data_IF_194375663165
#
_entry.id   IF_194375663165
#
_cell.length_a   1.000
_cell.length_b   1.000
_cell.length_c   1.000
_cell.angle_alpha   90.00
_cell.angle_beta   90.00
_cell.angle_gamma   90.00
#
_symmetry.space_group_name_H-M   'P 1'
#
loop_
_entity.id
_entity.type
_entity.pdbx_description
1 polymer ?
#
# COMPACT_ATOMS: atom_id res chain seq x y z
N UNK A 1 -34.66 -3.31 2.08
CA UNK A 1 -33.60 -3.06 2.07
C UNK A 1 -32.88 -3.93 3.15
N UNK A 2 -32.31 -4.50 2.93
CA UNK A 2 -31.13 -5.30 3.77
C UNK A 2 -30.48 -4.51 4.72
N UNK A 3 -30.39 -4.16 5.49
CA UNK A 3 -29.50 -3.08 6.21
C UNK A 3 -28.02 -4.10 6.36
N UNK A 4 -27.19 -3.03 5.65
CA UNK A 4 -25.45 -3.85 5.57
C UNK A 4 -25.05 -3.84 6.83
N UNK A 5 -25.15 -4.37 7.18
CA UNK A 5 -23.95 -5.25 8.43
C UNK A 5 -22.89 -3.79 8.38
N UNK A 6 -22.30 -2.84 8.76
CA UNK A 6 -21.13 -2.23 8.74
C UNK A 6 -20.12 -3.49 9.32
N UNK A 7 -19.44 -4.41 8.46
CA UNK A 7 -18.46 -5.39 9.09
C UNK A 7 -17.03 -4.40 9.10
N UNK A 8 -16.81 -4.23 10.26
CA UNK A 8 -15.40 -3.42 10.79
C UNK A 8 -14.77 -3.84 9.65
N UNK A 9 -13.46 -3.45 8.48
CA UNK A 9 -13.00 -3.87 8.08
C UNK A 9 -11.56 -3.83 8.83
N UNK A 10 -11.03 -4.94 8.57
CA UNK A 10 -9.42 -5.96 8.89
C UNK A 10 -8.76 -4.46 8.92
N UNK A 11 -7.76 -4.74 9.89
CA UNK A 11 -6.45 -4.03 9.60
C UNK A 11 -5.79 -4.54 9.12
N UNK A 12 -4.75 -4.04 7.66
CA UNK A 12 -3.72 -5.01 6.84
C UNK A 12 -2.73 -4.98 8.40
N UNK A 13 -2.31 -6.20 7.74
CA UNK A 13 -0.49 -7.14 8.63
C UNK A 13 -0.13 -5.42 8.46
N UNK A 14 0.99 -5.62 9.75
CA UNK A 14 1.77 -4.39 10.24
C UNK A 14 1.23 -2.67 10.31
N UNK A 15 0.15 -2.83 10.19
CA UNK A 15 -0.49 -1.91 10.45
C UNK A 15 -0.37 -0.61 12.17
N UNK A 16 0.18 -1.76 12.69
CA UNK A 16 0.14 -0.70 13.71
C UNK A 16 1.87 -0.27 14.01
N UNK A 17 2.53 -1.25 13.21
CA UNK A 17 4.32 -1.09 13.12
C UNK A 17 4.09 0.80 12.47
N UNK A 18 3.59 0.70 11.15
CA UNK A 18 3.34 1.58 10.32
C UNK A 18 2.69 2.97 11.25
N UNK A 19 1.54 2.52 11.41
CA UNK A 19 1.05 3.83 12.34
C UNK A 19 2.28 4.59 13.49
N UNK A 20 2.73 3.75 14.31
CA UNK A 20 3.48 4.26 15.04
C UNK A 20 5.22 4.87 14.49
N UNK A 21 5.64 4.38 13.65
CA UNK A 21 6.43 5.04 12.92
C UNK A 21 6.01 6.11 12.28
N UNK A 22 4.78 5.90 11.84
CA UNK A 22 4.53 7.44 11.28
C UNK A 22 4.07 8.79 12.16
N UNK A 23 3.81 8.49 13.38
CA UNK A 23 4.08 9.06 14.30
C UNK A 23 5.21 9.87 15.07
N UNK A 24 6.37 9.40 14.44
CA UNK A 24 7.78 9.80 14.66
C UNK A 24 7.98 10.27 13.60
N UNK A 25 8.06 11.43 12.79
CA UNK A 25 9.02 11.75 11.99
C UNK A 25 10.54 12.22 11.88
N UNK A 26 10.55 12.46 13.20
CA UNK A 26 12.26 12.22 14.09
C UNK A 26 12.97 11.42 12.92
N UNK A 27 12.35 9.68 13.87
CA UNK A 27 12.62 8.90 12.89
C UNK A 27 12.94 8.15 11.63
N UNK A 28 12.39 9.37 10.89
CA UNK A 28 12.35 8.66 9.15
C UNK A 28 13.38 8.22 8.56
N UNK A 29 14.23 9.31 8.87
CA UNK A 29 16.16 8.64 8.43
C UNK A 29 17.03 7.51 8.22
N UNK A 30 15.70 7.00 9.00
CA UNK A 30 16.32 5.57 9.55
C UNK A 30 16.29 4.56 8.67
N UNK A 31 14.82 4.31 7.48
CA UNK A 31 13.87 3.85 6.87
C UNK A 31 14.68 4.09 5.68
N UNK A 32 14.65 3.36 4.66
CA UNK A 32 14.83 3.07 3.26
C UNK A 32 13.32 3.79 2.77
N UNK A 33 14.01 4.68 1.70
CA UNK A 33 12.00 5.43 0.96
C UNK A 33 11.96 6.94 1.33
N UNK A 34 13.05 7.22 2.69
CA UNK A 34 12.78 8.52 3.21
C UNK A 34 13.76 9.51 2.18
N UNK A 35 12.89 11.01 2.07
CA UNK A 35 13.83 11.71 1.52
C UNK A 35 15.46 12.10 2.57
N UNK A 36 16.12 13.37 1.85
CA UNK A 36 17.30 13.27 2.41
C UNK A 36 17.50 13.96 3.66
N UNK A 37 16.34 15.42 3.14
CA UNK A 37 16.06 16.19 4.47
C UNK A 37 14.72 15.45 5.51
N UNK A 38 14.42 14.34 5.64
CA UNK A 38 13.58 13.48 6.45
C UNK A 38 12.02 14.43 6.33
N UNK A 39 11.91 15.28 5.36
CA UNK A 39 10.53 15.68 5.17
C UNK A 39 9.35 14.83 5.05
N UNK A 40 9.88 13.81 4.03
CA UNK A 40 8.91 12.60 3.20
C UNK A 40 9.37 11.32 3.53
N UNK A 41 8.60 10.24 3.51
CA UNK A 41 8.99 9.20 3.46
C UNK A 41 7.95 8.21 2.82
N UNK A 42 8.69 7.23 1.57
CA UNK A 42 8.19 5.84 0.56
C UNK A 42 7.39 5.53 1.63
N UNK A 43 5.70 4.54 1.76
CA UNK A 43 5.54 3.75 2.02
C UNK A 43 4.85 2.66 1.13
N UNK A 44 5.25 1.36 1.30
CA UNK A 44 5.82 0.11 0.19
C UNK A 44 4.20 -0.67 0.76
N UNK A 45 3.99 -1.10 -0.17
CA UNK A 45 2.67 -2.18 -0.08
C UNK A 45 3.47 -3.72 -0.81
N UNK A 46 3.46 -4.79 0.32
CA UNK A 46 4.13 -6.03 -0.40
C UNK A 46 2.66 -6.71 -0.55
N UNK A 47 2.92 -7.21 -1.57
CA UNK A 47 2.17 -8.87 -2.05
C UNK A 47 2.50 -9.63 -2.85
N UNK A 48 1.85 -10.64 -3.34
CA UNK A 48 2.09 -11.43 -3.76
C UNK A 48 2.39 -13.00 -3.41
N UNK A 49 2.50 -14.16 -3.72
CA UNK A 49 2.58 -15.71 -3.23
C UNK A 49 3.54 -15.58 -2.32
N UNK A 50 4.59 -14.73 -2.01
CA UNK A 50 5.84 -15.12 -0.73
C UNK A 50 5.53 -13.42 -0.12
N UNK A 51 4.39 -12.74 -0.18
CA UNK A 51 4.37 -11.63 0.70
C UNK A 51 5.36 -11.77 2.03
N UNK A 52 4.83 -12.58 3.01
CA UNK A 52 5.23 -12.70 4.29
C UNK A 52 6.91 -13.06 4.31
N UNK A 53 7.03 -13.62 3.23
CA UNK A 53 8.85 -13.98 3.10
C UNK A 53 9.54 -12.71 3.34
N UNK A 54 8.95 -11.56 2.34
CA UNK A 54 9.26 -10.69 1.96
C UNK A 54 9.64 -9.63 3.48
N UNK A 55 8.04 -9.24 3.92
CA UNK A 55 7.89 -8.79 4.63
C UNK A 55 9.06 -8.90 5.94
N UNK A 56 8.80 -10.24 6.35
CA UNK A 56 10.05 -10.34 7.44
C UNK A 56 11.67 -10.21 7.51
N UNK A 57 11.99 -9.64 6.43
CA UNK A 57 13.49 -9.22 6.12
C UNK A 57 13.38 -8.03 5.63
N UNK A 58 12.24 -6.60 5.52
CA UNK A 58 11.76 -5.29 5.79
C UNK A 58 11.65 -4.63 7.12
N UNK A 59 11.08 -5.92 8.11
CA UNK A 59 10.97 -5.25 9.29
C UNK A 59 12.34 -4.49 9.52
N UNK A 60 11.96 -3.02 10.57
CA UNK A 60 13.12 -1.97 10.85
C UNK A 60 13.62 -1.47 9.75
N UNK A 61 13.53 -1.95 8.41
CA UNK A 61 14.33 -1.46 7.42
C UNK A 61 13.23 -0.66 6.17
N UNK A 62 12.42 -0.56 6.04
CA UNK A 62 11.18 -0.20 5.41
C UNK A 62 10.19 0.26 6.19
N UNK A 63 9.50 1.56 5.72
CA UNK A 63 8.19 1.51 6.09
C UNK A 63 6.93 0.69 4.68
N UNK A 64 6.13 0.12 5.14
CA UNK A 64 4.98 -1.26 4.26
C UNK A 64 3.82 -1.36 5.50
N UNK A 65 2.65 -1.48 4.62
CA UNK A 65 1.68 -2.59 5.01
C UNK A 65 1.87 -4.10 3.60
N UNK A 66 0.95 -5.22 4.11
CA UNK A 66 1.05 -6.11 3.43
C UNK A 66 -0.63 -6.46 2.67
N UNK A 67 -0.63 -6.65 1.91
CA UNK A 67 -1.99 -7.73 1.31
C UNK A 67 -1.57 -8.96 1.38
N UNK A 68 -1.89 -10.35 2.65
CA UNK A 68 -1.97 -11.60 2.99
C UNK A 68 -2.38 -12.21 1.32
N UNK A 69 -1.27 -13.45 0.97
CA UNK A 69 -1.15 -14.08 -0.43
C UNK A 69 -2.85 -14.49 -0.52
N UNK A 70 -3.19 -14.09 -1.86
CA UNK A 70 -5.04 -14.68 -1.93
C UNK A 70 -5.88 -13.79 -0.94
N UNK A 71 -5.49 -13.34 0.04
CA UNK A 71 -6.76 -12.29 0.60
C UNK A 71 -7.46 -11.45 -0.39
N UNK A 72 -9.09 -10.69 -0.07
CA UNK A 72 -9.88 -9.83 -0.52
C UNK A 72 -9.05 -8.40 -0.22
N UNK A 73 -8.38 -7.44 -1.15
CA UNK A 73 -7.92 -6.30 -0.30
C UNK A 73 -9.30 -5.70 0.34
N UNK A 74 -10.24 -5.76 -0.25
CA UNK A 74 -11.93 -4.77 0.05
C UNK A 74 -12.14 -5.54 1.59
N UNK A 75 -11.53 -5.90 2.05
CA UNK A 75 -11.81 -6.21 3.49
C UNK A 75 -11.09 -5.67 4.40
N UNK A 76 -9.96 -5.08 4.09
CA UNK A 76 -9.13 -4.16 4.92
C UNK A 76 -9.31 -2.57 4.94
N UNK A 77 -8.57 -2.08 5.97
CA UNK A 77 -8.74 -0.62 6.41
C UNK A 77 -7.26 -0.09 5.70
N UNK A 78 -7.51 0.88 4.83
CA UNK A 78 -6.01 1.34 3.88
C UNK A 78 -6.03 2.51 3.89
N UNK A 79 -6.66 3.12 5.01
CA UNK A 79 -6.73 4.52 5.50
C UNK A 79 -4.96 4.87 6.11
N UNK A 80 -4.15 4.12 6.89
CA UNK A 80 -2.72 4.37 7.16
C UNK A 80 -2.05 4.89 5.83
N UNK A 81 -2.45 4.51 4.58
CA UNK A 81 -1.28 4.92 3.66
C UNK A 81 -1.50 6.07 2.63
N UNK A 82 -3.20 7.02 3.51
CA UNK A 82 -3.48 8.26 3.15
C UNK A 82 -2.94 9.51 2.94
N UNK A 83 -2.19 9.97 1.68
CA UNK A 83 -1.43 11.19 1.96
C UNK A 83 -0.01 10.94 1.65
N UNK A 84 0.55 9.52 1.73
CA UNK A 84 1.41 8.86 0.89
C UNK A 84 1.61 8.41 0.41
N UNK A 85 1.19 9.50 -0.54
CA UNK A 85 1.12 8.82 -2.71
C UNK A 85 2.45 9.07 -2.90
N UNK A 86 3.55 8.48 -3.80
CA UNK A 86 2.51 7.23 -4.75
C UNK A 86 2.94 5.88 -3.19
N UNK A 87 2.00 5.13 -3.44
CA UNK A 87 2.24 3.40 -2.69
C UNK A 87 2.49 3.23 -3.99
N UNK A 88 3.90 2.35 -2.95
CA UNK A 88 4.92 1.91 -4.54
C UNK A 88 5.20 -0.07 -4.21
N UNK A 89 4.48 -0.81 -4.80
CA UNK A 89 3.99 -2.51 -4.73
C UNK A 89 5.43 -2.99 -4.96
N UNK A 90 5.69 -3.74 -3.56
CA UNK A 90 6.62 -4.95 -3.96
C UNK A 90 6.19 -6.14 -3.73
N UNK A 91 6.31 -6.51 -4.83
CA UNK A 91 6.07 -8.46 -5.54
C UNK A 91 7.05 -9.33 -5.13
N UNK A 92 6.54 -10.31 -4.30
CA UNK A 92 7.35 -11.20 -3.77
C UNK A 92 6.60 -13.01 -4.31
N UNK A 93 7.31 -13.81 -5.11
CA UNK A 93 6.53 -15.04 -5.41
C UNK A 93 5.57 -14.27 -6.88
N UNK A 94 4.49 -15.14 -6.64
CA UNK A 94 4.07 -15.13 -7.77
C UNK A 94 3.00 -13.22 -7.31
N UNK A 95 2.57 -12.76 -8.80
CA UNK A 95 2.30 -11.82 -8.76
C UNK A 95 0.78 -11.88 -8.61
N UNK A 96 -0.20 -10.93 -8.00
CA UNK A 96 -1.65 -10.94 -8.28
C UNK A 96 -1.42 -10.55 -9.72
N UNK A 97 -2.82 -11.56 -9.72
CA UNK A 97 -3.40 -11.34 -11.24
C UNK A 97 -4.07 -9.63 -11.56
N UNK A 98 -4.20 -9.47 -12.87
CA UNK A 98 -4.93 -8.05 -13.02
C UNK A 98 -5.98 -7.90 -12.77
N UNK A 99 -6.94 -8.81 -12.59
CA UNK A 99 -7.87 -8.03 -11.47
C UNK A 99 -8.06 -8.03 -10.07
N UNK A 100 -6.97 -9.32 -9.54
CA UNK A 100 -6.43 -8.61 -8.42
C UNK A 100 -5.96 -7.56 -7.94
N UNK A 101 -5.17 -6.74 -8.78
CA UNK A 101 -4.83 -5.42 -8.62
C UNK A 101 -5.86 -4.58 -9.00
N UNK A 102 -6.47 -4.58 -10.05
CA UNK A 102 -7.65 -3.74 -9.91
C UNK A 102 -8.60 -3.73 -8.45
N UNK A 103 -8.60 -4.85 -8.06
CA UNK A 103 -9.54 -4.89 -6.60
C UNK A 103 -8.96 -3.89 -5.69
N UNK A 104 -7.23 -4.19 -5.57
CA UNK A 104 -6.23 -3.70 -4.62
C UNK A 104 -6.05 -2.34 -5.04
N UNK A 105 -6.26 -1.89 -6.05
CA UNK A 105 -6.31 -0.49 -6.28
C UNK A 105 -7.52 0.55 -6.22
N UNK A 106 -8.46 -0.12 -5.77
CA UNK A 106 -9.91 0.38 -5.83
C UNK A 106 -10.07 0.55 -4.73
N UNK A 107 -9.81 -0.75 -3.62
CA UNK A 107 -9.63 -0.28 -2.26
C UNK A 107 -8.53 0.28 -1.61
N UNK A 108 -7.78 0.78 -2.08
CA UNK A 108 -6.72 1.95 -1.93
C UNK A 108 -7.24 3.00 -1.80
N UNK A 109 -7.94 3.36 -3.28
CA UNK A 109 -8.41 4.71 -3.74
C UNK A 109 -9.82 5.11 -3.26
N UNK A 110 -10.41 3.91 -2.86
CA UNK A 110 -11.62 4.09 -1.97
C UNK A 110 -11.23 4.80 -0.36
N UNK A 111 -10.21 4.40 0.09
CA UNK A 111 -9.27 4.80 1.83
C UNK A 111 -8.67 6.27 1.12
N UNK A 112 -8.43 6.74 0.06
CA UNK A 112 -7.92 7.92 0.01
C UNK A 112 -6.61 7.76 -0.55
N UNK A 113 -5.77 6.85 -0.90
CA UNK A 113 -4.74 6.98 -1.75
C UNK A 113 -4.88 7.21 -3.29
N UNK A 114 -4.25 8.52 -3.75
CA UNK A 114 -4.40 9.08 -4.85
C UNK A 114 -3.20 8.15 -5.83
N UNK A 115 -2.69 7.54 -5.66
CA UNK A 115 -1.84 6.91 -6.60
C UNK A 115 -0.97 5.48 -6.01
N UNK A 116 -1.19 4.35 -6.83
CA UNK A 116 -0.86 3.17 -6.42
C UNK A 116 0.11 2.71 -7.58
N UNK A 117 1.42 2.40 -7.30
CA UNK A 117 2.07 2.24 -8.71
C UNK A 117 2.59 0.62 -8.53
N UNK A 118 2.96 -0.27 -9.62
CA UNK A 118 2.91 -1.53 -9.17
C UNK A 118 4.21 -1.90 -10.99
N UNK A 119 4.97 -2.92 -10.51
CA UNK A 119 5.69 -3.42 -11.73
C UNK A 119 5.01 -3.96 -12.89
N UNK A 120 4.62 -3.82 -13.92
CA UNK A 120 4.69 -4.26 -15.08
C UNK A 120 5.14 -5.50 -15.79
N UNK A 121 4.42 -6.84 -16.46
CA UNK A 121 5.40 -8.15 -16.80
C UNK A 121 6.41 -7.53 -18.03
N UNK A 122 6.43 -6.13 -18.11
CA UNK A 122 7.81 -5.93 -19.31
C UNK A 122 8.44 -5.01 -18.55
N UNK A 123 8.71 -5.05 -17.48
CA UNK A 123 9.57 -4.09 -16.15
C UNK A 123 9.11 -2.45 -16.37
N UNK A 124 7.62 -2.52 -16.90
CA UNK A 124 7.27 -0.75 -16.55
C UNK A 124 6.63 -0.96 -15.62
N UNK A 125 6.45 0.23 -15.30
CA UNK A 125 5.71 1.00 -14.12
C UNK A 125 3.91 1.05 -14.51
N UNK A 126 3.31 0.20 -13.93
CA UNK A 126 1.56 0.60 -13.87
C UNK A 126 0.85 1.38 -13.11
N UNK A 127 0.62 2.50 -13.20
CA UNK A 127 -0.13 3.08 -12.59
C UNK A 127 -2.13 3.25 -12.38
N UNK A 128 -1.96 3.30 -11.01
CA UNK A 128 -3.41 3.19 -10.83
C UNK A 128 -3.97 4.52 -10.39
N UNK A 129 -4.42 5.77 -10.59
CA UNK A 129 -4.84 6.97 -10.24
C UNK A 129 -5.97 6.77 -9.86
N UNK A 130 -6.30 7.88 -8.97
CA UNK A 130 -8.10 8.43 -8.91
C UNK A 130 -8.40 9.37 -9.19
N UNK A 131 -9.92 9.31 -9.46
CA UNK A 131 -10.35 10.63 -10.50
C UNK A 131 -10.17 11.52 -10.71
N UNK A 132 -9.63 11.90 -9.02
CA UNK A 132 -9.21 13.60 -9.01
C UNK A 132 -7.98 13.68 -9.77
N UNK A 133 -6.74 12.64 -8.98
CA UNK A 133 -5.62 13.05 -10.40
C UNK A 133 -6.01 13.26 -11.69
N UNK A 134 -6.45 12.22 -12.01
CA UNK A 134 -6.97 12.36 -13.60
C UNK A 134 -7.25 13.40 -14.14
N UNK A 135 -8.40 14.23 -12.75
CA UNK A 135 -9.03 15.22 -13.95
C UNK A 135 -8.07 16.78 -13.80
N UNK A 136 -6.72 16.37 -12.86
CA UNK A 136 -5.76 17.68 -12.27
C UNK A 136 -4.46 17.55 -13.91
N UNK A 137 -4.71 16.34 -14.23
CA UNK A 137 -3.30 16.34 -15.45
C UNK A 137 -3.39 16.61 -16.83
N UNK A 138 -5.21 16.59 -17.08
CA UNK A 138 -5.68 16.91 -18.44
C UNK A 138 -6.10 18.29 -18.53
#
# INVERSE_FOLDING_TARGET
>A
MKNISHKHLKRPPYSAYLCAALCHPEKWPQYAGTSADGSCVSIFLIVGSKAWEKASTLENSHLFLMLPPGDDPLLYDWKPLKGHDPIIAIIEGDPPSEKEYYDLASALIRDGVQRFTRPGKDGSAIRHLSEEVIKCTV
#
